data_IF_690768573730
#
_entry.id   IF_690768573730
#
_cell.length_a   1.000
_cell.length_b   1.000
_cell.length_c   1.000
_cell.angle_alpha   90.00
_cell.angle_beta   90.00
_cell.angle_gamma   90.00
#
_symmetry.space_group_name_H-M   'P 1'
#
loop_
_entity.id
_entity.type
_entity.pdbx_description
1 polymer ?
#
# COMPACT_ATOMS: atom_id res chain seq x y z
N UNK A 1 7.80 -18.08 -43.27
CA UNK A 1 8.89 -18.44 -42.17
C UNK A 1 9.00 -16.62 -41.10
N UNK A 2 7.91 -17.07 -40.20
CA UNK A 2 8.35 -15.72 -39.36
C UNK A 2 8.49 -15.20 -38.49
N UNK A 3 9.16 -14.96 -37.30
CA UNK A 3 10.00 -14.26 -36.49
C UNK A 3 9.19 -13.06 -36.13
N UNK A 4 8.17 -13.10 -35.48
CA UNK A 4 7.80 -11.68 -34.60
C UNK A 4 8.86 -11.48 -33.05
N UNK A 5 10.16 -11.37 -32.98
CA UNK A 5 10.46 -10.93 -31.70
C UNK A 5 9.58 -9.91 -31.54
N UNK A 6 9.10 -9.44 -30.32
CA UNK A 6 7.95 -8.62 -29.64
C UNK A 6 9.84 -8.16 -28.48
N UNK A 7 9.43 -6.87 -28.37
CA UNK A 7 10.39 -6.28 -27.53
C UNK A 7 10.72 -6.85 -26.02
N UNK A 8 11.61 -7.23 -25.69
CA UNK A 8 12.04 -7.68 -24.13
C UNK A 8 12.00 -7.19 -22.68
N UNK A 9 11.28 -5.68 -23.19
CA UNK A 9 11.52 -4.36 -21.70
C UNK A 9 10.41 -4.63 -21.39
N UNK A 10 9.02 -5.03 -21.02
CA UNK A 10 8.33 -4.89 -19.78
C UNK A 10 9.23 -5.02 -18.62
N UNK A 11 9.77 -3.68 -17.88
CA UNK A 11 10.62 -3.55 -16.95
C UNK A 11 9.29 -4.29 -15.91
N UNK A 12 9.36 -5.26 -15.33
CA UNK A 12 8.34 -5.38 -13.90
C UNK A 12 8.48 -4.77 -13.53
N UNK A 13 7.98 -3.70 -12.61
CA UNK A 13 8.00 -2.75 -12.02
C UNK A 13 8.81 -3.04 -10.91
N UNK A 14 9.73 -2.51 -10.04
CA UNK A 14 10.34 -2.91 -8.85
C UNK A 14 9.30 -2.27 -8.00
N UNK A 15 8.89 -2.79 -7.44
CA UNK A 15 7.70 -2.65 -5.95
C UNK A 15 7.78 -2.62 -5.18
N UNK A 16 8.95 -2.80 -4.37
CA UNK A 16 9.89 -3.28 -3.66
C UNK A 16 11.00 -2.05 -2.96
N UNK A 17 10.61 -0.96 -3.22
CA UNK A 17 11.90 -0.11 -2.78
C UNK A 17 11.80 0.33 -1.48
N UNK A 18 12.69 0.67 -0.68
CA UNK A 18 13.00 0.79 1.07
C UNK A 18 11.94 1.96 0.60
N UNK A 19 11.20 1.86 2.24
CA UNK A 19 10.60 2.75 2.61
C UNK A 19 9.94 2.72 4.05
N UNK A 20 9.96 3.64 5.16
CA UNK A 20 9.45 3.25 6.45
C UNK A 20 7.91 4.47 6.34
N UNK A 21 7.28 3.71 7.34
CA UNK A 21 6.06 4.34 7.36
C UNK A 21 5.92 5.38 9.10
N UNK A 22 6.03 7.07 8.73
CA UNK A 22 5.85 7.48 9.96
C UNK A 22 4.72 7.56 10.77
N UNK A 23 3.63 7.93 10.20
CA UNK A 23 2.18 7.74 10.90
C UNK A 23 1.27 6.60 9.67
N UNK A 24 0.37 6.28 10.52
CA UNK A 24 -0.71 5.50 9.73
C UNK A 24 -1.91 5.90 10.41
N UNK A 25 -2.79 6.16 10.08
CA UNK A 25 -4.29 6.38 10.50
C UNK A 25 -5.73 6.09 9.55
N UNK A 26 -6.62 5.78 10.46
CA UNK A 26 -8.05 5.63 9.48
C UNK A 26 -8.58 6.72 9.43
N UNK A 27 -8.87 7.26 8.55
CA UNK A 27 -10.26 8.92 8.92
C UNK A 27 -11.42 8.52 7.49
N UNK A 28 -12.52 7.77 8.15
CA UNK A 28 -13.22 7.28 7.27
C UNK A 28 -12.69 6.46 6.33
N UNK A 29 -13.14 6.48 5.15
CA UNK A 29 -12.95 5.46 4.22
C UNK A 29 -10.96 5.61 3.70
N UNK A 30 -10.98 6.37 4.12
CA UNK A 30 -9.15 6.46 3.82
C UNK A 30 -8.29 5.80 4.97
N UNK A 31 -7.41 5.01 4.32
CA UNK A 31 -5.81 4.90 5.02
C UNK A 31 -5.49 6.04 4.39
N UNK A 32 -5.23 6.57 5.51
CA UNK A 32 -3.80 8.27 5.74
C UNK A 32 -2.61 6.94 6.45
N UNK A 33 -1.71 8.09 5.52
CA UNK A 33 -0.02 7.21 5.72
C UNK A 33 0.93 8.53 5.34
N UNK A 34 1.72 8.56 6.23
CA UNK A 34 3.06 9.03 6.21
C UNK A 34 4.30 8.45 5.91
N UNK A 35 4.72 8.32 4.40
CA UNK A 35 5.72 7.79 4.11
C UNK A 35 6.92 8.15 4.59
N UNK A 36 8.39 7.74 4.57
CA UNK A 36 9.32 8.42 4.11
C UNK A 36 10.56 7.32 3.27
N UNK A 37 10.74 7.70 2.16
CA UNK A 37 11.59 6.82 1.68
C UNK A 37 12.73 8.19 0.97
N UNK A 38 13.99 7.48 0.34
CA UNK A 38 14.94 8.01 -0.73
C UNK A 38 14.92 8.41 -2.04
N UNK A 39 14.90 9.62 -2.67
CA UNK A 39 14.84 9.88 -4.12
C UNK A 39 14.95 11.53 -4.18
N UNK A 40 14.27 11.95 -4.73
CA UNK A 40 14.37 13.21 -5.22
C UNK A 40 14.46 13.49 -6.78
N UNK A 41 14.75 12.44 -7.74
CA UNK A 41 14.68 13.09 -8.80
C UNK A 41 13.78 12.34 -10.08
N UNK A 42 13.38 10.93 -9.65
CA UNK A 42 12.31 10.69 -10.30
C UNK A 42 10.65 10.56 -9.47
N UNK A 43 9.51 10.04 -10.18
CA UNK A 43 8.32 10.12 -9.64
C UNK A 43 8.48 8.36 -8.61
N UNK A 44 8.17 8.38 -7.60
CA UNK A 44 7.44 7.44 -6.86
C UNK A 44 5.84 7.62 -6.45
N UNK A 45 6.09 5.86 -6.97
CA UNK A 45 4.42 5.37 -6.95
C UNK A 45 4.20 4.37 -5.77
N UNK A 46 3.50 4.87 -4.68
CA UNK A 46 2.64 3.73 -3.71
C UNK A 46 0.79 3.32 -4.14
N UNK A 47 1.05 1.85 -3.68
CA UNK A 47 -0.11 1.14 -3.68
C UNK A 47 -0.78 0.45 -3.12
N UNK A 48 -1.61 -0.19 -2.13
CA UNK A 48 -1.84 -0.41 -0.97
C UNK A 48 -2.72 -1.80 -1.63
N UNK A 49 -2.18 -3.11 -1.09
CA UNK A 49 -2.37 -4.43 -1.35
C UNK A 49 -2.93 -5.22 -0.52
N UNK A 50 -3.78 -5.93 -0.85
CA UNK A 50 -4.52 -7.09 0.81
C UNK A 50 -3.49 -7.99 0.38
N UNK A 51 -2.83 -8.67 1.49
CA UNK A 51 -2.05 -10.07 1.26
C UNK A 51 -3.13 -10.81 1.94
N UNK A 52 -3.72 -11.00 0.96
CA UNK A 52 -4.60 -12.34 1.48
C UNK A 52 -5.95 -12.02 1.35
N UNK A 53 -7.56 -13.37 1.85
CA UNK A 53 -8.36 -12.60 2.42
C UNK A 53 -8.54 -12.33 3.98
N UNK A 54 -9.39 -11.18 4.53
CA UNK A 54 -9.35 -11.19 5.57
C UNK A 54 -9.99 -12.67 6.12
N UNK A 55 -9.23 -12.73 7.70
CA UNK A 55 -9.61 -14.30 8.69
C UNK A 55 -11.27 -13.44 8.86
N UNK A 56 -11.28 -15.19 9.72
CA UNK A 56 -12.51 -15.69 9.87
C UNK A 56 -12.97 -15.30 11.15
N UNK A 57 -12.19 -14.78 11.67
CA UNK A 57 -12.21 -14.48 13.25
C UNK A 57 -13.46 -13.10 13.35
N UNK A 58 -13.85 -12.72 14.47
CA UNK A 58 -14.59 -11.36 15.11
C UNK A 58 -13.79 -10.43 16.10
N UNK A 59 -13.26 -9.79 16.05
CA UNK A 59 -13.60 -9.00 14.35
C UNK A 59 -12.95 -9.41 13.35
N UNK A 60 -13.17 -9.48 12.71
CA UNK A 60 -11.83 -9.72 11.33
C UNK A 60 -10.90 -9.00 11.10
N UNK A 61 -9.79 -9.04 10.83
CA UNK A 61 -8.52 -8.76 10.79
C UNK A 61 -7.94 -9.09 9.11
N UNK A 62 -7.85 -7.87 8.06
CA UNK A 62 -7.67 -7.62 7.16
C UNK A 62 -5.62 -6.78 7.31
N UNK A 63 -5.02 -8.50 6.46
CA UNK A 63 -3.59 -7.74 6.41
C UNK A 63 -3.27 -6.81 4.83
N UNK A 64 -2.94 -5.98 5.27
CA UNK A 64 -2.45 -4.85 3.55
C UNK A 64 -0.78 -4.35 4.31
N UNK A 65 -0.29 -4.04 2.76
CA UNK A 65 0.98 -3.78 2.25
C UNK A 65 1.24 -3.18 1.68
N UNK A 66 1.82 -1.76 2.09
CA UNK A 66 2.10 -0.36 0.71
C UNK A 66 3.38 -1.21 0.08
N UNK A 67 3.37 -1.00 -1.04
CA UNK A 67 4.48 -1.48 -2.37
C UNK A 67 5.00 0.24 -3.04
N UNK A 68 6.08 0.23 -2.91
CA UNK A 68 6.87 1.34 -3.37
C UNK A 68 7.51 0.99 -4.37
N UNK A 69 7.15 1.61 -5.46
CA UNK A 69 8.16 2.08 -6.66
C UNK A 69 8.56 2.93 -7.15
N UNK A 70 10.06 2.76 -7.13
CA UNK A 70 10.89 4.38 -7.04
C UNK A 70 11.79 4.34 -8.41
N UNK A 71 11.69 3.66 -9.45
CA UNK A 71 12.07 3.63 -11.15
C UNK A 71 13.40 3.82 -10.76
N UNK A 72 14.32 3.37 -9.87
CA UNK A 72 15.82 3.21 -9.95
C UNK A 72 16.29 4.90 -9.48
N UNK A 73 15.83 6.03 -8.89
CA UNK A 73 16.43 7.00 -8.41
C UNK A 73 17.40 7.29 -7.56
N UNK A 74 18.38 7.72 -8.25
CA UNK A 74 19.55 7.81 -7.91
C UNK A 74 19.70 8.92 -6.03
N UNK A 75 18.50 9.26 -6.52
CA UNK A 75 18.36 10.23 -5.28
C UNK A 75 18.76 10.21 -3.80
N UNK A 76 19.37 10.84 -2.93
CA UNK A 76 19.24 10.70 -1.90
C UNK A 76 19.02 11.63 -0.88
N UNK A 77 17.90 11.80 -1.55
CA UNK A 77 16.94 13.76 -0.42
C UNK A 77 15.99 11.62 0.74
N UNK A 78 16.10 12.60 1.47
CA UNK A 78 14.60 11.66 2.22
C UNK A 78 13.91 12.68 2.30
N UNK A 79 12.74 11.87 1.48
CA UNK A 79 11.59 12.14 1.17
C UNK A 79 10.42 12.00 1.89
N UNK A 80 9.86 13.03 2.36
CA UNK A 80 8.34 12.63 3.64
C UNK A 80 6.78 13.36 2.85
N UNK A 81 6.02 12.30 2.48
CA UNK A 81 4.62 12.39 1.83
C UNK A 81 3.73 11.51 2.57
N UNK A 82 2.31 12.32 2.51
CA UNK A 82 1.40 12.03 2.65
C UNK A 82 0.93 11.52 1.78
N UNK A 83 -0.18 9.74 1.85
CA UNK A 83 -0.23 8.93 0.95
C UNK A 83 -1.88 8.68 1.52
N UNK A 84 -2.43 8.53 0.72
CA UNK A 84 -4.19 8.27 0.77
C UNK A 84 -4.86 6.78 0.50
N UNK A 85 -5.10 5.96 0.88
CA UNK A 85 -5.79 5.05 -0.11
C UNK A 85 -7.46 4.69 0.38
N UNK A 86 -8.04 3.88 -0.47
CA UNK A 86 -9.27 3.87 -0.60
C UNK A 86 -9.88 2.78 0.53
N UNK A 87 -10.24 2.46 1.17
CA UNK A 87 -10.58 1.39 2.06
C UNK A 87 -11.94 0.75 1.24
N UNK A 88 -12.37 1.26 0.67
CA UNK A 88 -13.99 1.12 0.42
C UNK A 88 -14.36 -0.49 -0.59
N UNK A 89 -13.13 -0.96 -1.29
CA UNK A 89 -13.04 -2.04 -1.54
C UNK A 89 -13.06 -3.27 -0.41
N UNK A 90 -12.23 -2.84 0.79
CA UNK A 90 -12.17 -3.80 2.01
C UNK A 90 -13.53 -4.05 2.48
N UNK A 91 -14.52 -3.25 2.48
CA UNK A 91 -15.63 -2.89 3.70
C UNK A 91 -16.19 -4.79 3.30
N UNK A 92 -16.79 -5.47 4.32
CA UNK A 92 -17.37 -6.54 4.78
C UNK A 92 -19.12 -5.92 4.84
N UNK A 93 -19.73 -6.45 4.04
CA UNK A 93 -21.55 -6.30 3.68
C UNK A 93 -22.19 -6.84 4.86
N UNK A 94 -21.29 -7.39 5.35
CA UNK A 94 -22.13 -8.14 6.97
C UNK A 94 -21.48 -8.08 8.41
N UNK A 95 -20.43 -6.99 7.89
CA UNK A 95 -20.18 -5.91 8.95
C UNK A 95 -19.49 -5.13 9.37
N UNK A 96 -19.69 -4.10 10.22
CA UNK A 96 -19.37 -2.85 10.04
C UNK A 96 -18.21 -2.25 10.49
N UNK A 97 -17.07 -3.19 10.97
CA UNK A 97 -15.77 -3.02 11.67
C UNK A 97 -14.99 -4.26 11.23
N UNK A 98 -13.38 -3.98 10.80
CA UNK A 98 -12.86 -4.67 10.72
C UNK A 98 -10.97 -4.49 11.36
N UNK A 99 -10.06 -5.37 11.84
CA UNK A 99 -9.52 -4.64 11.87
C UNK A 99 -8.17 -4.55 10.67
N UNK A 100 -7.40 -3.44 10.49
CA UNK A 100 -6.24 -3.66 9.50
C UNK A 100 -4.91 -3.60 10.21
N UNK A 101 -4.57 -4.83 9.43
CA UNK A 101 -2.80 -4.92 9.89
C UNK A 101 -1.78 -4.55 9.04
N UNK A 102 -1.23 -3.48 9.18
CA UNK A 102 -0.46 -2.77 8.14
C UNK A 102 1.15 -2.98 8.05
N UNK A 103 1.54 -3.76 7.01
CA UNK A 103 3.12 -4.02 6.80
C UNK A 103 4.07 -2.69 7.65
N UNK A 104 4.81 -2.82 8.10
CA UNK A 104 5.65 -1.84 8.38
C UNK A 104 4.67 -0.87 9.60
N UNK A 105 3.86 -1.10 10.00
CA UNK A 105 3.51 -0.34 11.13
C UNK A 105 2.68 -1.46 12.38
N UNK A 106 2.86 -1.05 13.56
CA UNK A 106 3.42 -1.90 14.53
C UNK A 106 1.79 -1.93 15.58
N UNK A 107 0.93 -0.87 15.17
CA UNK A 107 -0.28 -1.12 15.84
C UNK A 107 -1.32 -1.44 14.67
N UNK A 108 -2.40 -2.28 15.48
CA UNK A 108 -3.40 -2.54 14.84
C UNK A 108 -4.36 -1.18 14.30
N UNK A 109 -4.76 -1.24 13.08
CA UNK A 109 -6.10 0.02 12.80
C UNK A 109 -7.40 -0.42 12.69
N UNK A 110 -8.11 0.63 13.58
CA UNK A 110 -9.54 0.39 13.30
C UNK A 110 -10.01 0.50 11.88
N UNK A 111 -10.81 0.15 11.02
CA UNK A 111 -11.71 0.60 9.87
C UNK A 111 -13.22 0.23 10.37
N UNK A 112 -13.81 1.32 10.47
CA UNK A 112 -15.23 1.50 11.06
C UNK A 112 -16.09 2.00 10.21
N UNK A 113 -16.74 1.49 9.59
CA UNK A 113 -17.72 1.98 8.60
C UNK A 113 -19.17 1.96 8.53
N UNK A 114 -20.09 2.76 8.07
CA UNK A 114 -21.42 2.31 7.92
C UNK A 114 -22.25 1.71 7.12
N UNK A 115 -23.11 0.55 7.20
CA UNK A 115 -23.59 -0.26 6.20
C UNK A 115 -24.55 0.20 5.76
#
# INVERSE_FOLDING_TARGET
MGACSGPKWATKGDWNHPFSIAEAAVDGDSLRVTVQYGGGFRDHTFRLVADGAATKSLPRQLRLRIEHEGQGDPGRALITRDEAFDLTPHRDPTQSRIVLLLGGWDAPLEYVYPQ
#
